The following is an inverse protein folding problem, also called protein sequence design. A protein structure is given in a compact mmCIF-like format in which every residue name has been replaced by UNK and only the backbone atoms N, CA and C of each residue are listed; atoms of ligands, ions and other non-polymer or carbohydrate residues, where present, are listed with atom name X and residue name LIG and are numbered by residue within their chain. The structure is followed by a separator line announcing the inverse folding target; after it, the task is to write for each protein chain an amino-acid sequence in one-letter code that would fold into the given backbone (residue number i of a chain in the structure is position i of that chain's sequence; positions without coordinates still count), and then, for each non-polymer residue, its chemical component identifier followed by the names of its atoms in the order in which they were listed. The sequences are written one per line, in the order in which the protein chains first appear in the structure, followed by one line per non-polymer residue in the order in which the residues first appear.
data_IF_139884744576
#
_entry.id   IF_139884744576
#
_cell.length_a   1.000
_cell.length_b   1.000
_cell.length_c   1.000
_cell.angle_alpha   90.00
_cell.angle_beta   90.00
_cell.angle_gamma   90.00
#
_symmetry.space_group_name_H-M   'P 1'
#
loop_
_entity.id
_entity.type
_entity.pdbx_description
1 polymer ?
#
# COMPACT_ATOMS: atom_id res chain seq x y z
N UNK A 1 15.90 30.28 18.33
CA UNK A 1 16.33 28.48 18.12
C UNK A 1 15.30 27.48 17.60
N UNK A 2 15.65 27.20 16.68
CA UNK A 2 14.86 26.23 15.86
C UNK A 2 15.39 24.83 16.24
N UNK A 3 14.17 23.80 17.37
CA UNK A 3 14.11 23.27 17.84
C UNK A 3 14.49 21.77 16.44
N UNK A 4 15.45 21.42 16.18
CA UNK A 4 15.13 20.02 14.93
C UNK A 4 14.55 19.10 15.84
N UNK A 5 13.72 18.77 14.72
CA UNK A 5 12.45 17.61 15.10
C UNK A 5 13.50 16.45 15.77
N UNK A 6 13.33 15.59 16.58
CA UNK A 6 13.26 14.06 16.60
C UNK A 6 13.86 13.54 15.62
N UNK A 7 14.77 13.01 15.22
CA UNK A 7 15.20 12.00 14.05
C UNK A 7 14.19 10.47 14.52
N UNK A 8 13.33 10.41 14.02
CA UNK A 8 12.18 9.06 13.66
C UNK A 8 13.53 8.01 14.49
N UNK A 9 13.06 7.22 15.01
CA UNK A 9 14.45 6.24 14.86
C UNK A 9 14.50 4.87 13.11
N UNK A 10 15.69 5.12 13.22
CA UNK A 10 15.86 4.25 11.11
C UNK A 10 15.41 3.18 11.64
N UNK A 11 14.31 2.95 10.79
CA UNK A 11 13.37 1.52 10.43
C UNK A 11 14.39 1.18 9.67
N UNK A 12 15.08 -0.36 10.34
CA UNK A 12 15.55 -1.21 9.60
C UNK A 12 14.91 -2.51 9.01
N UNK A 13 13.87 -2.77 9.49
CA UNK A 13 13.20 -3.99 8.85
C UNK A 13 11.76 -3.99 8.76
N UNK A 14 11.07 -4.43 7.80
CA UNK A 14 9.83 -4.07 7.27
C UNK A 14 8.87 -4.76 8.52
N UNK A 15 7.86 -3.97 8.61
CA UNK A 15 6.59 -4.56 9.45
C UNK A 15 5.68 -5.36 8.85
N UNK A 16 4.98 -6.53 9.72
CA UNK A 16 3.94 -6.67 9.20
C UNK A 16 2.76 -6.22 9.80
N UNK A 17 1.54 -5.46 8.74
CA UNK A 17 0.65 -5.03 8.70
C UNK A 17 -0.45 -5.91 8.94
N UNK A 18 -1.12 -6.39 10.46
CA UNK A 18 -2.00 -6.56 11.12
C UNK A 18 -3.13 -5.82 11.37
N UNK A 19 -2.50 -4.88 12.14
CA UNK A 19 -3.86 -4.04 12.90
C UNK A 19 -4.59 -2.86 12.35
N UNK A 20 -3.70 -2.47 11.80
CA UNK A 20 -3.89 -1.10 11.14
C UNK A 20 -4.96 -1.46 10.31
N UNK A 21 -5.09 -2.44 9.02
CA UNK A 21 -5.67 -2.70 7.96
C UNK A 21 -6.99 -3.64 8.51
N UNK A 22 -7.51 -3.40 9.74
CA UNK A 22 -8.42 -3.89 10.42
C UNK A 22 -8.90 -3.07 11.64
N UNK A 23 -8.50 -1.88 11.83
CA UNK A 23 -9.00 -0.65 12.55
C UNK A 23 -10.21 0.10 12.38
N UNK A 24 -10.99 -0.32 13.25
CA UNK A 24 -12.32 0.75 12.59
C UNK A 24 -11.85 2.43 12.45
N UNK A 25 -10.66 2.78 13.25
CA UNK A 25 -10.13 3.93 13.75
C UNK A 25 -9.87 4.27 12.32
N UNK A 26 -9.41 3.51 11.37
CA UNK A 26 -8.62 4.43 10.46
C UNK A 26 -9.79 3.98 9.37
N UNK A 27 -11.29 3.78 9.18
CA UNK A 27 -11.41 3.54 8.10
C UNK A 27 -11.96 1.97 7.31
N UNK A 28 -11.29 1.16 8.22
CA UNK A 28 -11.59 -0.31 7.77
C UNK A 28 -13.06 -1.19 8.49
N UNK A 29 -13.88 -1.73 7.81
CA UNK A 29 -15.19 -2.31 7.83
C UNK A 29 -14.03 -3.45 9.16
N UNK A 30 -15.24 -4.26 10.05
CA UNK A 30 -15.03 -5.42 11.09
C UNK A 30 -14.37 -6.24 9.99
N UNK A 31 -13.45 -6.88 10.67
CA UNK A 31 -13.04 -7.91 9.78
C UNK A 31 -14.33 -9.36 9.60
N UNK A 32 -15.24 -9.29 10.26
CA UNK A 32 -16.27 -10.56 10.42
C UNK A 32 -17.16 -10.08 8.97
N UNK A 33 -17.38 -8.71 8.57
CA UNK A 33 -17.77 -7.95 7.40
C UNK A 33 -17.01 -7.65 6.66
N UNK A 34 -15.72 -7.82 6.58
CA UNK A 34 -14.76 -7.83 5.03
C UNK A 34 -15.18 -8.61 4.41
N UNK A 35 -14.99 -8.74 3.02
CA UNK A 35 -15.20 -9.52 1.86
C UNK A 35 -13.64 -9.58 1.57
N UNK A 36 -12.98 -10.37 0.74
CA UNK A 36 -11.53 -10.59 0.07
C UNK A 36 -10.86 -8.86 -0.59
N UNK A 37 -11.91 -8.11 -1.08
CA UNK A 37 -11.66 -6.85 -1.04
C UNK A 37 -11.50 -5.76 -0.72
N UNK A 38 -10.72 -5.28 -0.35
CA UNK A 38 -10.14 -4.02 0.32
C UNK A 38 -10.69 -2.20 -0.21
N UNK A 39 -10.99 -1.11 0.11
CA UNK A 39 -10.86 -0.23 -0.76
C UNK A 39 -10.51 1.21 0.18
N UNK A 40 -9.43 1.35 0.35
CA UNK A 40 -9.31 2.40 1.37
C UNK A 40 -8.59 3.37 0.88
N UNK A 41 -8.66 4.53 1.69
CA UNK A 41 -7.64 6.13 0.88
C UNK A 41 -7.47 6.82 2.04
N UNK A 42 -6.04 7.25 2.16
CA UNK A 42 -5.46 8.31 2.96
C UNK A 42 -4.39 9.17 2.73
N UNK A 43 -3.82 10.22 3.65
CA UNK A 43 -3.34 11.41 3.43
C UNK A 43 -1.98 11.17 3.62
N UNK A 44 -1.53 11.85 3.99
CA UNK A 44 0.15 12.01 4.60
C UNK A 44 0.53 13.29 5.21
N UNK A 45 0.87 13.55 6.14
CA UNK A 45 1.51 12.54 7.22
C UNK A 45 0.22 11.23 7.86
N UNK A 46 1.05 9.64 7.81
CA UNK A 46 -0.02 9.17 8.58
C UNK A 46 0.72 7.72 8.79
N UNK A 47 0.09 7.08 10.11
CA UNK A 47 0.95 5.83 10.29
C UNK A 47 1.14 4.86 9.76
N UNK A 48 0.38 4.66 8.81
CA UNK A 48 0.42 3.59 7.75
C UNK A 48 1.68 4.24 7.01
N UNK A 49 2.09 5.49 6.18
CA UNK A 49 3.14 5.31 5.57
C UNK A 49 4.41 4.60 6.45
N UNK A 50 4.75 3.69 6.37
CA UNK A 50 5.92 3.22 6.98
C UNK A 50 6.77 1.90 6.25
N UNK A 51 7.71 1.31 6.35
CA UNK A 51 8.55 0.41 5.86
C UNK A 51 7.44 -0.82 6.70
N UNK A 52 6.71 -1.58 5.66
CA UNK A 52 6.10 -2.27 5.77
C UNK A 52 5.69 -3.34 4.65
N UNK A 53 4.96 -4.58 5.09
CA UNK A 53 4.24 -5.81 3.86
C UNK A 53 3.27 -6.19 4.71
N UNK A 54 2.30 -6.70 3.79
CA UNK A 54 1.14 -7.56 4.10
C UNK A 54 0.95 -8.95 3.48
N UNK A 55 -0.13 -9.79 3.49
CA UNK A 55 -0.32 -11.03 2.88
C UNK A 55 -1.49 -10.77 1.83
N UNK A 56 -1.70 -9.13 1.29
CA UNK A 56 -2.68 -9.35 0.35
C UNK A 56 -1.64 -8.58 -0.83
N UNK A 57 -2.36 -9.12 -1.75
CA UNK A 57 -2.43 -7.84 -2.94
C UNK A 57 -2.81 -6.30 -2.70
N UNK A 58 -1.62 -5.35 -3.36
CA UNK A 58 -2.15 -3.89 -3.18
C UNK A 58 -2.18 -3.31 -4.46
N UNK A 59 -3.37 -2.75 -5.11
CA UNK A 59 -3.15 -1.75 -6.20
C UNK A 59 -3.23 -0.55 -5.42
N UNK A 60 -1.97 0.37 -5.73
CA UNK A 60 -2.11 2.08 -5.17
C UNK A 60 -1.31 2.87 -6.04
N UNK A 61 -2.43 3.86 -6.06
CA UNK A 61 -3.15 4.98 -6.71
C UNK A 61 -2.33 6.32 -5.97
N UNK A 62 -1.41 7.00 -6.58
CA UNK A 62 -0.52 8.19 -6.09
C UNK A 62 -1.57 9.12 -6.42
N UNK A 63 -2.64 10.05 -5.28
CA UNK A 63 -3.19 11.61 -6.10
C UNK A 63 -2.56 12.92 -6.21
N UNK A 64 -1.23 12.52 -4.92
CA UNK A 64 -0.88 14.62 -4.55
C UNK A 64 0.69 13.92 -3.95
N UNK A 65 1.13 14.80 -4.09
CA UNK A 65 2.75 14.95 -3.59
C UNK A 65 3.59 13.95 -4.70
N UNK A 66 4.75 14.03 -4.51
CA UNK A 66 6.05 13.12 -4.88
C UNK A 66 6.76 13.16 -3.51
N UNK A 67 7.99 12.48 -4.49
CA UNK A 67 8.64 11.44 -3.55
C UNK A 67 9.43 10.56 -3.48
N UNK A 68 10.11 9.80 -2.64
CA UNK A 68 10.82 8.41 -3.04
C UNK A 68 9.79 7.16 -2.63
N UNK A 69 9.91 6.47 -3.42
CA UNK A 69 9.22 4.81 -3.24
C UNK A 69 10.36 3.79 -3.07
N UNK A 70 9.91 2.98 -2.29
CA UNK A 70 10.65 1.86 -2.24
C UNK A 70 9.49 0.76 -2.48
N UNK A 71 10.05 -0.36 -3.05
CA UNK A 71 9.14 -1.54 -3.36
C UNK A 71 10.21 -3.02 -3.57
N UNK A 72 10.30 -3.58 -2.27
CA UNK A 72 11.32 -4.91 -2.28
C UNK A 72 12.97 -4.42 -2.17
N UNK A 73 13.52 -4.32 -2.65
CA UNK A 73 15.14 -4.01 -3.59
C UNK A 73 14.89 -2.89 -4.25
N UNK A 74 13.75 -2.54 -4.91
CA UNK A 74 13.81 -1.33 -6.03
C UNK A 74 13.17 -0.21 -5.47
N UNK A 75 14.28 1.02 -5.44
CA UNK A 75 14.17 2.55 -5.39
C UNK A 75 13.42 3.20 -6.27
N UNK A 76 12.91 4.24 -6.13
CA UNK A 76 12.69 5.16 -7.34
C UNK A 76 11.74 6.19 -6.63
N UNK A 77 11.37 6.76 -7.66
CA UNK A 77 11.31 8.31 -7.43
C UNK A 77 9.28 8.02 -7.51
N UNK A 78 8.26 8.65 -7.13
CA UNK A 78 6.92 8.71 -7.40
C UNK A 78 6.41 10.42 -7.50
N UNK A 79 5.23 10.39 -8.32
CA UNK A 79 4.60 11.45 -8.72
C UNK A 79 3.05 11.24 -8.65
N UNK A 80 2.22 12.35 -9.14
CA UNK A 80 0.44 12.08 -8.86
C UNK A 80 0.33 10.89 -10.35
N UNK A 81 -0.48 10.37 -10.33
CA UNK A 81 -0.96 9.51 -11.22
C UNK A 81 -0.17 7.74 -11.45
N UNK A 82 1.01 7.89 -10.36
CA UNK A 82 1.30 6.71 -10.44
C UNK A 82 0.72 5.45 -9.79
N UNK A 83 1.09 4.91 -10.65
CA UNK A 83 -0.35 3.45 -10.07
C UNK A 83 0.82 2.10 -10.13
N UNK A 84 0.64 1.57 -8.44
CA UNK A 84 1.68 0.44 -8.39
C UNK A 84 1.32 -0.75 -8.13
N UNK A 85 1.12 -1.95 -8.59
CA UNK A 85 1.03 -3.32 -8.04
C UNK A 85 1.42 -4.00 -7.10
N UNK A 86 1.77 -4.41 -5.65
CA UNK A 86 2.76 -5.14 -4.99
C UNK A 86 2.12 -6.22 -4.71
N UNK A 87 2.82 -7.68 -4.98
CA UNK A 87 2.53 -9.08 -4.59
C UNK A 87 2.55 -9.27 -3.04
N UNK A 88 1.72 -10.43 -2.86
CA UNK A 88 2.07 -11.06 -1.06
C UNK A 88 3.39 -10.47 -0.43
N UNK A 89 3.14 -9.84 0.62
CA UNK A 89 4.66 -10.07 1.65
C UNK A 89 6.06 -9.64 0.93
N UNK A 90 5.58 -8.59 -0.14
CA UNK A 90 6.66 -7.73 -0.83
C UNK A 90 6.36 -6.20 -0.20
N UNK A 91 7.74 -6.01 0.95
CA UNK A 91 7.97 -4.68 1.54
C UNK A 91 8.02 -3.55 0.99
N UNK A 92 7.22 -2.66 1.10
CA UNK A 92 7.02 -1.21 0.58
C UNK A 92 6.31 0.17 1.55
N UNK A 93 7.00 1.14 0.48
CA UNK A 93 6.77 2.52 1.45
C UNK A 93 6.55 3.12 0.25
N UNK A 94 5.84 4.49 0.52
CA UNK A 94 5.83 5.68 -0.31
C UNK A 94 6.12 7.09 0.66
N UNK A 95 7.64 7.79 0.73
CA UNK A 95 7.65 8.97 1.70
C UNK A 95 8.00 9.87 1.05
N UNK A 96 6.72 11.02 0.67
CA UNK A 96 6.51 12.65 0.44
C UNK A 96 7.58 13.35 0.79
N UNK A 97 8.34 14.19 -0.28
CA UNK A 97 9.32 15.13 -0.31
C UNK A 97 8.94 16.33 -0.03
N UNK A 98 7.64 16.53 -1.13
CA UNK A 98 6.87 18.06 -1.54
C UNK A 98 5.34 18.07 -0.74
N UNK A 99 5.97 18.09 0.94
CA UNK A 99 4.57 18.62 1.53
C UNK A 99 4.10 19.50 1.77
N UNK A 100 3.28 20.02 1.55
CA UNK A 100 2.72 21.55 2.22
C UNK A 100 2.45 21.32 3.41
N UNK A 101 2.41 22.50 4.26
CA UNK A 101 2.33 22.74 5.49
C UNK A 101 1.11 21.66 6.09
N UNK A 102 1.08 21.05 6.87
CA UNK A 102 0.26 20.19 7.80
C UNK A 102 -0.17 19.05 6.69
N UNK A 103 0.49 19.04 5.72
CA UNK A 103 0.42 17.94 5.17
C UNK A 103 -0.80 17.86 4.17
N UNK A 104 -1.19 16.47 3.13
CA UNK A 104 -2.28 16.48 2.11
C UNK A 104 -3.52 15.58 3.06
N UNK A 105 -4.46 15.45 2.85
CA UNK A 105 -5.82 14.79 3.51
C UNK A 105 -6.20 13.68 2.63
N UNK A 106 -5.95 14.09 1.17
CA UNK A 106 -5.88 12.43 0.53
C UNK A 106 -4.77 12.68 -0.40
N UNK A 107 -3.92 11.73 0.02
CA UNK A 107 -2.24 11.39 -1.08
C UNK A 107 -2.58 10.28 -1.93
N UNK A 108 -2.92 9.28 -1.75
CA UNK A 108 -3.20 7.70 -2.60
C UNK A 108 -4.74 7.22 -1.82
N UNK A 109 -5.01 6.27 -3.39
CA UNK A 109 -6.58 5.26 -2.83
C UNK A 109 -5.56 4.24 -3.14
N UNK A 110 -6.28 3.00 -2.45
CA UNK A 110 -5.65 1.49 -2.05
C UNK A 110 -6.62 0.82 -2.29
N UNK A 111 -6.01 -0.49 -3.29
CA UNK A 111 -7.06 -1.72 -3.16
C UNK A 111 -6.62 -2.90 -2.51
N UNK A 112 -6.90 -3.33 -2.00
CA UNK A 112 -6.45 -4.32 -1.23
C UNK A 112 -7.10 -5.86 -1.19
N UNK A 113 -6.42 -6.96 -1.82
CA UNK A 113 -7.48 -8.36 -2.23
C UNK A 113 -6.34 -9.22 -1.50
N UNK A 114 -6.94 -10.36 -1.50
CA UNK A 114 -6.49 -11.96 -1.33
C UNK A 114 -6.18 -12.88 -2.10
N UNK A 115 -5.30 -13.48 -1.97
CA UNK A 115 -4.93 -14.22 -3.20
C UNK A 115 -5.96 -15.92 -3.35
N UNK A 116 -5.94 -16.30 -2.33
CA UNK A 116 -6.69 -17.36 -1.93
C UNK A 116 -8.00 -17.29 -2.37
N UNK A 117 -9.00 -16.84 -2.44
CA UNK A 117 -10.61 -16.49 -3.13
C UNK A 117 -10.23 -15.97 -4.00
N UNK A 118 -9.37 -15.24 -5.21
CA UNK A 118 -9.15 -14.65 -6.23
C UNK A 118 -8.87 -16.30 -7.06
N UNK A 119 -7.95 -16.91 -6.54
CA UNK A 119 -7.46 -17.80 -7.44
C UNK A 119 -8.87 -19.29 -7.23
N UNK A 120 -9.26 -19.07 -6.45
CA UNK A 120 -10.98 -20.14 -6.38
C UNK A 120 -11.89 -19.88 -7.44
N UNK A 121 -12.24 -18.12 -7.21
CA UNK A 121 -13.29 -17.42 -8.31
C UNK A 121 -12.44 -17.68 -9.47
N UNK A 122 -11.38 -18.03 -9.80
CA UNK A 122 -10.55 -17.69 -11.07
C UNK A 122 -11.09 -19.10 -11.67
N UNK A 123 -11.51 -20.46 -11.38
CA UNK A 123 -11.78 -21.60 -11.50
C UNK A 123 -13.24 -21.40 -12.74
N UNK A 124 -14.06 -20.68 -11.95
CA UNK A 124 -15.21 -20.45 -12.49
C UNK A 124 -15.15 -19.02 -13.59
N UNK A 125 -14.44 -18.26 -13.24
CA UNK A 125 -14.46 -16.72 -14.12
C UNK A 125 -13.27 -16.79 -15.33
N UNK A 126 -13.18 -17.14 -16.53
CA UNK A 126 -12.08 -16.92 -17.04
C UNK A 126 -11.57 -15.20 -17.49
N UNK A 127 -12.01 -14.62 -17.02
CA UNK A 127 -11.52 -13.37 -17.18
C UNK A 127 -10.25 -12.93 -15.67
N UNK A 128 -10.58 -13.85 -14.46
CA UNK A 128 -9.97 -13.60 -13.37
C UNK A 128 -8.44 -15.10 -14.07
N UNK A 129 -8.88 -15.77 -14.64
CA UNK A 129 -7.92 -16.67 -14.51
C UNK A 129 -6.94 -15.93 -15.85
N UNK A 130 -7.38 -14.97 -16.71
CA UNK A 130 -6.28 -14.16 -17.54
C UNK A 130 -5.54 -13.41 -16.31
N UNK A 131 -6.30 -13.29 -15.72
CA UNK A 131 -5.27 -12.01 -14.85
C UNK A 131 -4.19 -12.66 -13.90
N UNK A 132 -4.17 -14.06 -13.49
CA UNK A 132 -2.94 -14.35 -12.81
C UNK A 132 -1.72 -14.34 -13.47
N UNK A 133 -1.17 -14.37 -14.79
CA UNK A 133 0.06 -14.31 -14.88
C UNK A 133 0.81 -12.41 -14.55
N UNK A 134 -0.40 -11.80 -14.25
CA UNK A 134 -0.17 -10.28 -13.96
C UNK A 134 0.40 -10.41 -12.36
N UNK A 135 -0.78 -11.33 -11.88
CA UNK A 135 -0.51 -10.78 -9.99
C UNK A 135 0.87 -12.29 -9.50
N UNK A 136 0.84 -13.03 -10.66
CA UNK A 136 2.60 -13.55 -10.47
C UNK A 136 3.76 -12.76 -10.26
N UNK A 137 3.41 -11.83 -11.64
CA UNK A 137 4.76 -10.69 -11.51
C UNK A 137 5.08 -9.68 -10.74
N UNK A 138 3.62 -9.29 -9.63
CA UNK A 138 3.53 -8.63 -8.52
C UNK A 138 4.06 -8.80 -7.86
N UNK A 139 4.52 -10.41 -7.67
CA UNK A 139 5.33 -10.29 -6.66
C UNK A 139 6.67 -9.53 -6.37
N UNK A 140 7.05 -8.82 -7.78
CA UNK A 140 8.47 -7.97 -7.82
C UNK A 140 7.98 -6.60 -7.99
N UNK A 141 6.71 -6.28 -7.63
CA UNK A 141 6.23 -5.32 -8.23
C UNK A 141 6.12 -4.34 -9.51
N UNK A 142 5.10 -3.64 -9.93
CA UNK A 142 4.27 -3.31 -11.51
C UNK A 142 4.31 -1.95 -11.34
N UNK A 143 4.85 -1.21 -11.93
CA UNK A 143 4.28 0.15 -12.32
C UNK A 143 3.55 -0.03 -13.67
#
# INVERSE_FOLDING_TARGET
MTVKPPIAPRQTKPELEHDYVRSPALGYESPETAGFIRCLSHGFPTPLARWHYHDEYELHLITATSGKVFVGDWIGQFQPGQLVLTGPRLPHNWISMDLPEGGVPLRELVIQFAHAPLVASSETTPELREGLPLLERARHGIE
#
